data_IF_482040558662
#
_entry.id   IF_482040558662
#
_cell.length_a   1.000
_cell.length_b   1.000
_cell.length_c   1.000
_cell.angle_alpha   90.00
_cell.angle_beta   90.00
_cell.angle_gamma   90.00
#
_symmetry.space_group_name_H-M   'P 1'
#
loop_
_entity.id
_entity.type
_entity.pdbx_description
1 polymer ?
#
# COMPACT_ATOMS: atom_id res chain seq x y z
N UNK A 1 1.96 4.35 15.85
CA UNK A 1 1.95 3.75 17.64
C UNK A 1 1.50 4.31 18.18
N UNK A 2 1.81 5.80 18.26
CA UNK A 2 1.55 6.66 19.20
C UNK A 2 -0.17 7.54 18.84
N UNK A 3 0.06 7.56 17.26
CA UNK A 3 -1.36 8.04 16.64
C UNK A 3 -2.53 7.24 16.99
N UNK A 4 -2.14 6.07 16.88
CA UNK A 4 -3.18 4.28 17.48
C UNK A 4 -3.32 4.63 18.72
N UNK A 5 -2.91 5.73 20.01
CA UNK A 5 -2.83 5.52 21.24
C UNK A 5 -1.97 3.74 21.58
N UNK A 6 -0.91 3.30 21.11
CA UNK A 6 -0.40 2.27 21.82
C UNK A 6 0.91 2.42 22.72
N UNK A 7 1.51 3.59 22.31
CA UNK A 7 2.06 4.43 23.13
C UNK A 7 1.83 5.64 23.68
N UNK A 8 2.25 6.16 24.68
CA UNK A 8 2.22 7.61 25.08
C UNK A 8 3.63 7.81 24.64
N UNK A 9 4.39 9.54 23.83
CA UNK A 9 5.45 9.52 23.61
C UNK A 9 4.98 10.58 23.09
N UNK A 10 5.80 12.28 23.20
CA UNK A 10 6.12 13.50 22.76
C UNK A 10 6.86 13.13 21.20
N UNK A 11 5.93 13.12 19.76
CA UNK A 11 6.57 12.79 18.43
C UNK A 11 7.13 13.82 18.12
N UNK A 12 6.81 15.19 18.27
CA UNK A 12 7.63 16.45 18.07
C UNK A 12 8.94 16.25 18.35
N UNK A 13 9.49 15.79 19.89
CA UNK A 13 10.77 15.56 20.23
C UNK A 13 11.52 14.74 19.87
N UNK A 14 10.99 13.21 19.75
CA UNK A 14 11.05 12.17 19.13
C UNK A 14 11.52 12.05 18.15
N UNK A 15 11.10 13.17 17.06
CA UNK A 15 11.16 12.47 15.54
C UNK A 15 11.84 14.11 15.10
N UNK A 16 12.16 14.78 16.05
CA UNK A 16 13.09 16.08 15.92
C UNK A 16 14.09 15.79 14.53
N UNK A 17 15.12 15.17 15.13
CA UNK A 17 16.23 14.52 14.52
C UNK A 17 15.97 14.24 13.08
N UNK A 18 15.44 13.41 13.17
CA UNK A 18 14.51 12.61 11.82
C UNK A 18 14.03 13.65 10.87
N UNK A 19 13.38 14.52 11.09
CA UNK A 19 12.55 15.86 10.53
C UNK A 19 13.52 16.44 10.26
N UNK A 20 14.82 16.68 10.68
CA UNK A 20 15.86 17.84 10.57
C UNK A 20 16.48 17.49 9.56
N UNK A 21 16.89 15.81 9.47
CA UNK A 21 17.89 15.30 8.52
C UNK A 21 16.94 15.25 7.09
N UNK A 22 15.79 14.96 7.56
CA UNK A 22 14.84 14.25 5.85
C UNK A 22 14.68 16.03 5.15
N UNK A 23 14.30 16.85 6.00
CA UNK A 23 14.33 18.01 5.23
C UNK A 23 15.81 18.63 4.74
N UNK A 24 16.99 18.30 5.44
CA UNK A 24 17.90 19.02 4.93
C UNK A 24 18.11 18.08 3.92
N UNK A 25 18.15 16.52 3.60
CA UNK A 25 17.82 15.88 2.22
C UNK A 25 17.32 16.38 1.04
N UNK A 26 16.34 16.92 1.60
CA UNK A 26 14.95 17.63 0.61
C UNK A 26 15.50 18.76 -0.02
N UNK A 27 16.45 19.16 0.89
CA UNK A 27 16.83 20.87 -0.04
C UNK A 27 18.30 20.66 -0.76
N UNK A 28 19.21 19.50 -0.29
CA UNK A 28 20.32 19.74 -0.90
C UNK A 28 20.87 18.62 -1.64
N UNK A 29 19.66 17.85 -1.44
CA UNK A 29 20.23 15.99 -2.22
C UNK A 29 18.65 15.91 -2.50
N UNK A 30 17.33 16.37 -3.12
CA UNK A 30 16.43 16.03 -3.48
C UNK A 30 16.24 14.64 -4.11
N UNK A 31 15.30 14.07 -3.57
CA UNK A 31 15.13 12.29 -4.04
C UNK A 31 15.01 12.96 -6.23
N UNK A 32 15.72 11.98 -6.55
CA UNK A 32 15.55 11.49 -8.23
C UNK A 32 14.03 11.04 -8.52
N UNK A 33 13.92 9.82 -7.58
CA UNK A 33 12.77 9.05 -7.45
C UNK A 33 11.10 9.54 -6.78
N UNK A 34 10.57 9.11 -7.89
CA UNK A 34 8.81 10.10 -7.23
C UNK A 34 8.27 8.70 -6.38
N UNK A 35 8.45 8.00 -5.97
CA UNK A 35 7.58 6.74 -5.61
C UNK A 35 7.71 6.74 -4.03
N UNK A 36 6.92 5.88 -4.34
CA UNK A 36 6.30 5.62 -2.07
C UNK A 36 7.76 5.07 -1.52
N UNK A 37 8.84 4.57 -1.37
CA UNK A 37 9.40 3.71 -1.34
C UNK A 37 11.18 4.79 -0.65
N UNK A 38 11.28 4.99 -1.87
CA UNK A 38 12.75 5.78 -2.22
C UNK A 38 12.58 7.11 -2.55
N UNK A 39 11.18 7.58 -2.62
CA UNK A 39 11.04 8.78 -3.46
C UNK A 39 10.80 10.18 -2.79
N UNK A 40 10.33 11.17 -3.93
CA UNK A 40 9.47 11.98 -3.10
C UNK A 40 8.04 12.32 -2.25
N UNK A 41 7.54 11.16 -3.02
CA UNK A 41 6.03 10.99 -2.18
C UNK A 41 6.05 10.20 -1.30
N UNK A 42 7.13 9.56 -0.86
CA UNK A 42 7.24 8.76 0.52
C UNK A 42 7.75 9.60 1.55
N UNK A 43 8.32 10.46 1.06
CA UNK A 43 8.91 11.98 2.12
C UNK A 43 7.44 12.80 2.35
N UNK A 44 7.17 13.25 1.47
CA UNK A 44 5.32 13.87 1.64
C UNK A 44 4.56 12.95 2.59
N UNK A 45 4.78 11.82 2.22
CA UNK A 45 3.33 11.14 3.26
C UNK A 45 4.21 11.07 4.06
N UNK A 46 5.26 10.66 4.77
CA UNK A 46 5.63 11.11 6.42
C UNK A 46 5.21 12.38 6.95
N UNK A 47 5.55 13.40 6.28
CA UNK A 47 5.40 15.36 6.56
C UNK A 47 3.73 15.19 6.39
N UNK A 48 3.05 15.03 5.69
CA UNK A 48 1.39 14.78 5.67
C UNK A 48 0.78 13.75 7.07
N UNK A 49 1.46 12.81 7.36
CA UNK A 49 0.97 11.91 8.42
C UNK A 49 1.48 12.81 10.11
N UNK A 50 2.66 13.80 9.76
CA UNK A 50 2.98 14.32 10.91
C UNK A 50 1.55 15.52 11.04
N UNK A 51 1.39 16.24 10.16
CA UNK A 51 0.59 17.22 10.55
C UNK A 51 -0.60 16.33 10.52
N UNK A 52 -1.11 15.50 10.04
CA UNK A 52 -2.48 14.93 10.52
C UNK A 52 -2.72 14.39 12.06
N UNK A 53 -1.11 14.24 12.60
CA UNK A 53 -1.22 13.55 13.71
C UNK A 53 -2.35 14.67 14.70
N UNK A 54 -3.47 14.05 15.44
CA UNK A 54 -4.48 14.91 15.98
C UNK A 54 -3.36 15.99 17.36
N UNK A 55 -2.78 15.55 17.88
CA UNK A 55 -2.27 15.99 18.68
C UNK A 55 -0.63 17.33 17.90
N UNK A 56 -0.87 17.31 17.20
CA UNK A 56 -0.48 18.52 16.45
C UNK A 56 -1.38 19.65 16.28
N UNK A 57 -0.12 20.81 17.09
CA UNK A 57 -0.97 22.05 17.41
C UNK A 57 -0.35 22.60 15.71
N UNK A 58 -1.43 23.27 14.85
CA UNK A 58 -1.46 24.33 14.00
C UNK A 58 -0.83 25.20 13.82
N UNK A 59 -0.53 26.28 15.69
CA UNK A 59 0.35 27.43 16.19
C UNK A 59 1.72 27.29 16.25
N UNK A 60 2.25 25.90 16.37
CA UNK A 60 3.46 24.93 16.38
C UNK A 60 4.43 25.41 15.33
N UNK A 61 5.66 25.60 15.21
CA UNK A 61 6.50 26.17 14.33
C UNK A 61 6.92 24.24 13.56
N UNK A 62 6.85 23.61 14.27
CA UNK A 62 7.13 21.97 14.03
C UNK A 62 6.11 21.99 12.76
N UNK A 63 5.06 21.83 13.11
CA UNK A 63 3.53 22.00 12.43
C UNK A 63 3.77 22.85 10.90
N UNK A 64 4.45 24.34 11.44
CA UNK A 64 4.63 25.36 9.95
C UNK A 64 5.77 24.75 9.33
N UNK A 65 6.49 24.23 9.87
CA UNK A 65 8.08 23.76 9.06
C UNK A 65 7.35 22.59 8.10
N UNK A 66 6.28 22.07 8.71
CA UNK A 66 6.34 20.22 8.23
C UNK A 66 5.24 20.75 7.24
N UNK A 67 4.29 21.53 6.83
CA UNK A 67 3.44 22.21 5.97
C UNK A 67 4.37 22.80 4.78
N UNK A 68 5.53 23.41 5.33
CA UNK A 68 6.68 24.20 4.43
C UNK A 68 7.16 23.25 3.71
N UNK A 69 7.64 21.73 4.19
CA UNK A 69 8.53 20.96 3.54
C UNK A 69 6.95 20.47 2.46
N UNK A 70 6.20 20.05 2.95
CA UNK A 70 5.10 19.87 2.03
C UNK A 70 4.65 20.59 0.57
N UNK A 71 5.00 21.98 0.84
CA UNK A 71 5.04 22.88 0.12
C UNK A 71 6.14 22.51 -1.40
N UNK A 72 7.48 22.35 -0.31
CA UNK A 72 8.35 21.80 -1.53
C UNK A 72 8.83 20.58 -2.05
N UNK A 73 7.90 19.57 -1.10
CA UNK A 73 7.96 18.25 -1.98
C UNK A 73 6.96 18.77 -3.19
N UNK A 74 5.81 19.09 -3.00
CA UNK A 74 4.78 19.39 -3.89
C UNK A 74 5.12 19.88 -5.41
N UNK A 75 6.15 20.94 -5.21
CA UNK A 75 7.24 21.96 -6.08
C UNK A 75 7.97 21.03 -6.75
N UNK A 76 8.39 19.93 -5.97
CA UNK A 76 9.26 18.87 -7.05
C UNK A 76 8.53 17.94 -7.36
N UNK A 77 7.68 17.57 -6.94
CA UNK A 77 6.60 16.54 -7.44
C UNK A 77 5.87 16.99 -8.88
N UNK A 78 5.85 18.26 -8.95
CA UNK A 78 5.00 19.19 -10.13
C UNK A 78 6.42 19.02 -11.12
N UNK A 79 7.21 18.94 -10.40
CA UNK A 79 8.70 19.04 -11.92
C UNK A 79 8.90 17.07 -12.47
N UNK A 80 9.03 16.59 -11.20
CA UNK A 80 9.05 15.17 -11.93
C UNK A 80 8.17 14.76 -12.21
N UNK A 81 6.82 15.51 -12.59
CA UNK A 81 5.51 14.79 -12.88
C UNK A 81 5.15 14.90 -14.64
N UNK A 82 6.42 16.23 -14.75
CA UNK A 82 6.01 16.76 -16.40
C UNK A 82 5.62 15.68 -17.52
N UNK A 83 6.48 14.21 -17.45
CA UNK A 83 6.14 14.07 -18.20
C UNK A 83 4.99 12.60 -17.69
N UNK A 84 3.97 12.56 -17.76
CA UNK A 84 3.06 11.93 -17.07
C UNK A 84 2.80 10.58 -17.52
N UNK A 85 3.09 10.34 -19.40
CA UNK A 85 2.70 9.07 -19.76
C UNK A 85 3.61 8.04 -19.23
N UNK A 86 5.13 8.73 -18.74
CA UNK A 86 6.43 7.82 -18.18
C UNK A 86 5.93 7.04 -17.24
N UNK A 87 5.04 8.09 -16.16
CA UNK A 87 4.52 7.59 -14.65
C UNK A 87 3.72 6.85 -14.96
N UNK A 88 2.67 6.52 -15.77
CA UNK A 88 1.64 6.24 -15.92
C UNK A 88 1.54 4.78 -16.45
N UNK A 89 3.43 4.37 -17.19
CA UNK A 89 3.61 2.91 -17.42
C UNK A 89 3.90 2.16 -15.84
N UNK A 90 2.56 0.94 -16.42
CA UNK A 90 2.99 -0.08 -15.43
C UNK A 90 4.01 -0.81 -14.99
N UNK A 91 4.24 -1.46 -13.59
CA UNK A 91 5.82 -1.74 -13.36
C UNK A 91 5.52 -2.99 -13.88
N UNK A 92 7.11 -3.48 -14.18
CA UNK A 92 7.70 -4.51 -14.86
C UNK A 92 8.01 -5.26 -13.69
N UNK A 93 7.90 -6.84 -13.85
CA UNK A 93 8.27 -7.71 -13.31
C UNK A 93 10.08 -7.90 -13.30
N UNK A 94 10.52 -7.92 -12.58
CA UNK A 94 12.17 -8.54 -13.07
C UNK A 94 11.84 -10.04 -12.72
N UNK A 95 11.87 -10.75 -14.15
CA UNK A 95 12.23 -12.54 -14.14
C UNK A 95 13.10 -13.19 -13.46
N UNK A 96 12.67 -13.80 -12.71
CA UNK A 96 13.47 -14.78 -12.46
C UNK A 96 14.54 -15.90 -13.05
N UNK A 97 15.85 -16.01 -13.39
CA UNK A 97 16.62 -16.60 -14.17
C UNK A 97 16.21 -17.86 -13.16
N UNK A 98 14.86 -18.93 -13.87
CA UNK A 98 14.78 -20.75 -13.47
C UNK A 98 15.74 -21.26 -13.54
N UNK A 99 16.99 -21.43 -13.09
CA UNK A 99 18.00 -22.12 -13.17
C UNK A 99 17.20 -24.01 -12.34
N UNK A 100 16.88 -23.85 -13.83
CA UNK A 100 16.72 -25.31 -13.89
C UNK A 100 17.95 -26.36 -13.86
N UNK A 101 18.39 -26.45 -12.16
CA UNK A 101 19.45 -27.39 -11.82
C UNK A 101 18.60 -29.04 -12.25
N UNK A 102 19.43 -29.60 -13.33
CA UNK A 102 18.39 -31.07 -13.89
C UNK A 102 19.67 -31.71 -13.10
N UNK A 103 18.50 -32.92 -11.90
CA UNK A 103 19.37 -33.92 -10.78
C UNK A 103 20.34 -34.47 -11.96
N UNK A 104 21.58 -34.27 -12.07
CA UNK A 104 21.51 -35.49 -12.63
C UNK A 104 22.58 -35.34 -13.87
N UNK A 105 23.38 -34.12 -14.13
CA UNK A 105 24.15 -33.98 -15.30
C UNK A 105 26.02 -33.99 -15.48
N UNK A 106 26.85 -34.35 -15.41
CA UNK A 106 27.94 -34.39 -15.89
C UNK A 106 28.31 -33.04 -16.93
N UNK A 107 28.81 -32.27 -15.90
CA UNK A 107 29.14 -31.10 -17.42
C UNK A 107 29.70 -31.36 -18.46
N UNK A 108 28.78 -30.66 -19.60
CA UNK A 108 29.71 -29.83 -20.75
C UNK A 108 28.36 -28.86 -21.62
N UNK A 109 29.35 -27.91 -21.86
CA UNK A 109 28.59 -26.54 -22.93
C UNK A 109 27.92 -25.54 -22.16
N UNK A 110 28.63 -24.46 -22.28
CA UNK A 110 28.22 -23.14 -21.90
C UNK A 110 27.45 -22.36 -23.04
N UNK A 111 26.21 -22.64 -23.67
CA UNK A 111 25.96 -21.73 -24.56
C UNK A 111 23.79 -22.10 -24.59
N UNK A 112 23.43 -21.60 -23.90
CA UNK A 112 22.24 -21.34 -23.32
C UNK A 112 22.00 -19.99 -23.09
N UNK A 113 21.71 -19.19 -23.99
CA UNK A 113 21.28 -17.53 -23.58
C UNK A 113 19.94 -17.58 -23.48
N UNK A 114 19.92 -17.41 -22.00
CA UNK A 114 18.52 -17.26 -21.55
C UNK A 114 17.50 -15.80 -21.42
N UNK A 115 16.51 -16.30 -22.60
CA UNK A 115 16.22 -14.81 -23.02
C UNK A 115 15.18 -14.98 -21.69
N UNK A 116 15.65 -13.56 -20.82
CA UNK A 116 14.76 -13.05 -19.34
C UNK A 116 13.11 -12.41 -20.23
N UNK A 117 12.12 -13.29 -20.29
CA UNK A 117 10.89 -12.16 -20.38
C UNK A 117 10.67 -11.29 -19.48
N UNK A 118 10.65 -10.01 -19.65
CA UNK A 118 10.53 -9.42 -18.49
C UNK A 118 8.38 -9.60 -18.17
N UNK A 119 7.83 -9.66 -17.54
CA UNK A 119 6.45 -9.94 -17.46
C UNK A 119 6.16 -8.98 -16.29
N UNK A 120 5.04 -8.38 -17.05
CA UNK A 120 4.57 -7.22 -16.40
C UNK A 120 4.10 -7.91 -14.37
N UNK A 121 3.65 -6.96 -13.35
CA UNK A 121 3.56 -7.84 -12.28
C UNK A 121 2.60 -6.50 -11.66
N UNK A 122 1.25 -7.14 -10.55
CA UNK A 122 1.18 -6.39 -9.63
C UNK A 122 1.98 -5.35 -9.01
N UNK A 123 2.33 -4.64 -8.69
CA UNK A 123 2.46 -3.90 -7.48
C UNK A 123 2.37 -2.62 -6.52
N UNK A 124 1.53 -2.96 -5.50
CA UNK A 124 0.72 -1.68 -4.91
C UNK A 124 1.26 -0.86 -4.66
N UNK A 125 3.12 -0.75 -4.59
CA UNK A 125 3.60 0.55 -4.52
C UNK A 125 3.98 1.57 -5.98
N UNK A 126 3.09 0.71 -7.26
CA UNK A 126 2.92 1.52 -8.43
C UNK A 126 2.80 3.25 -8.15
N UNK A 127 3.76 3.89 -8.84
CA UNK A 127 3.96 5.59 -8.51
C UNK A 127 2.35 5.94 -8.95
N UNK A 128 2.28 5.58 -10.10
CA UNK A 128 0.66 6.62 -10.49
C UNK A 128 -0.30 6.62 -9.55
N UNK A 129 -0.96 5.45 -8.88
CA UNK A 129 -2.02 5.24 -7.99
C UNK A 129 -1.81 6.14 -6.93
N UNK A 130 -0.17 5.74 -6.63
CA UNK A 130 0.49 6.35 -4.95
C UNK A 130 0.43 7.96 -5.31
N UNK A 131 0.92 8.54 -6.53
CA UNK A 131 1.00 10.17 -6.41
C UNK A 131 -0.60 10.42 -6.71
N UNK A 132 -1.17 9.86 -6.97
CA UNK A 132 -3.09 10.54 -7.27
C UNK A 132 -3.68 10.47 -5.63
N UNK A 133 -3.21 9.11 -4.81
CA UNK A 133 -3.62 8.59 -3.71
C UNK A 133 -2.85 10.17 -2.67
N UNK A 134 -2.24 10.49 -2.89
CA UNK A 134 -1.53 11.37 -1.86
C UNK A 134 -1.75 12.96 -2.39
N UNK A 135 -2.23 13.52 -3.35
CA UNK A 135 -2.22 14.51 -3.90
C UNK A 135 -4.16 14.54 -3.35
N UNK A 136 -4.38 13.89 -3.66
CA UNK A 136 -5.96 13.30 -2.81
C UNK A 136 -6.01 13.93 -1.31
N UNK A 137 -4.96 13.24 -0.36
CA UNK A 137 -5.17 13.37 0.92
C UNK A 137 -3.94 15.04 1.12
N UNK A 138 -3.52 15.64 0.55
CA UNK A 138 -2.95 16.98 0.53
C UNK A 138 -4.27 17.77 0.18
N UNK A 139 -5.35 17.61 -0.64
CA UNK A 139 -6.17 18.14 -1.28
C UNK A 139 -7.15 18.41 0.12
N UNK A 140 -7.14 16.80 0.63
CA UNK A 140 -8.26 16.90 1.72
C UNK A 140 -7.83 17.84 2.65
N UNK A 141 -6.41 17.87 3.47
CA UNK A 141 -5.82 18.64 4.08
C UNK A 141 -5.89 20.39 4.25
N UNK A 142 -6.22 20.79 2.76
CA UNK A 142 -6.35 21.99 2.48
C UNK A 142 -4.42 22.61 1.75
N UNK A 143 -3.48 21.61 2.35
CA UNK A 143 -2.61 22.01 1.25
C UNK A 143 -2.19 22.58 0.38
N UNK A 144 -1.76 23.76 -0.19
CA UNK A 144 -1.86 24.19 -1.67
C UNK A 144 -2.78 23.50 -2.48
N UNK A 145 -3.80 24.08 -2.18
CA UNK A 145 -4.66 23.55 -3.31
C UNK A 145 -5.04 23.64 -4.29
N UNK A 146 -4.58 25.18 -4.72
CA UNK A 146 -4.73 25.68 -6.13
C UNK A 146 -3.73 24.97 -7.21
N UNK A 147 -2.44 24.43 -6.46
CA UNK A 147 -1.21 23.42 -7.35
C UNK A 147 -1.51 22.70 -6.98
N UNK A 148 -2.44 21.49 -6.37
CA UNK A 148 -2.60 20.46 -6.05
C UNK A 148 -3.64 20.11 -7.24
N UNK A 149 -4.37 20.83 -7.44
CA UNK A 149 -5.94 20.72 -8.02
C UNK A 149 -5.01 20.99 -9.01
N UNK A 150 -4.58 21.67 -9.65
CA UNK A 150 -3.90 21.64 -11.07
C UNK A 150 -2.95 20.46 -11.57
N UNK A 151 -2.44 19.78 -10.35
CA UNK A 151 -1.77 18.28 -10.60
C UNK A 151 -2.91 17.13 -10.52
N UNK A 152 -3.65 16.90 -9.41
CA UNK A 152 -4.65 16.41 -9.93
C UNK A 152 -5.33 16.29 -11.40
N UNK A 153 -5.54 17.53 -11.94
CA UNK A 153 -5.78 17.59 -12.94
C UNK A 153 -5.37 16.75 -14.37
N UNK A 154 -4.06 17.53 -14.57
CA UNK A 154 -2.56 17.04 -14.99
C UNK A 154 -2.70 15.64 -14.96
N UNK A 155 -2.51 14.98 -13.79
CA UNK A 155 -2.88 13.46 -13.67
C UNK A 155 -3.59 12.83 -14.44
N UNK A 156 -4.54 13.23 -14.57
CA UNK A 156 -6.15 12.32 -14.78
C UNK A 156 -6.34 12.73 -16.19
N UNK A 157 -6.03 14.04 -16.69
CA UNK A 157 -6.89 13.96 -18.06
C UNK A 157 -6.14 12.65 -19.00
N UNK A 158 -5.13 12.30 -19.24
CA UNK A 158 -4.50 11.43 -20.01
C UNK A 158 -5.40 10.10 -19.79
N UNK A 159 -5.84 9.66 -19.01
CA UNK A 159 -6.75 8.72 -18.58
C UNK A 159 -8.12 8.88 -19.44
N UNK A 160 -8.35 10.03 -19.90
CA UNK A 160 -9.43 9.98 -21.14
C UNK A 160 -9.18 9.15 -22.40
N UNK A 161 -7.78 9.19 -22.53
CA UNK A 161 -7.80 8.24 -23.75
C UNK A 161 -7.33 6.27 -23.13
N UNK A 162 -8.19 5.92 -23.19
CA UNK A 162 -8.39 4.31 -22.83
C UNK A 162 -7.08 3.65 -23.29
N UNK A 163 -6.36 4.12 -24.16
CA UNK A 163 -4.94 3.54 -24.72
C UNK A 163 -3.88 3.89 -23.36
N UNK A 164 -4.18 4.74 -22.37
CA UNK A 164 -3.09 5.24 -21.35
C UNK A 164 -3.87 3.91 -20.07
N UNK A 165 -4.85 3.53 -19.78
CA UNK A 165 -5.33 2.96 -18.97
C UNK A 165 -4.68 1.26 -18.88
N UNK A 166 -4.38 1.12 -17.68
CA UNK A 166 -3.43 -0.03 -17.47
C UNK A 166 -4.15 -1.81 -18.00
N UNK A 167 -2.94 -2.53 -18.46
CA UNK A 167 -3.45 -3.93 -19.50
C UNK A 167 -4.20 -4.53 -18.09
N UNK A 168 -3.00 -4.64 -17.19
CA UNK A 168 -3.38 -5.92 -15.45
C UNK A 168 -4.17 -5.09 -15.38
N UNK A 169 -5.22 -5.77 -15.03
CA UNK A 169 -6.79 -6.18 -14.07
C UNK A 169 -6.36 -5.70 -12.62
N UNK A 170 -5.33 -6.04 -11.93
CA UNK A 170 -5.25 -5.80 -10.27
C UNK A 170 -4.08 -4.50 -10.85
N UNK A 171 -3.62 -3.67 -11.81
CA UNK A 171 -2.79 -2.15 -11.40
C UNK A 171 -4.57 -1.07 -11.67
N UNK A 172 -5.39 -1.89 -12.78
CA UNK A 172 -6.65 -1.17 -12.78
C UNK A 172 -7.64 -1.14 -11.41
N UNK A 173 -7.78 -2.49 -11.06
CA UNK A 173 -8.16 -2.34 -9.52
C UNK A 173 -7.68 -1.43 -8.24
N UNK A 174 -6.22 -0.88 -8.58
CA UNK A 174 -5.93 -0.27 -7.47
C UNK A 174 -5.88 0.92 -8.04
N UNK A 175 -5.35 1.35 -9.30
CA UNK A 175 -5.99 2.92 -9.98
C UNK A 175 -7.77 3.18 -9.55
N UNK A 176 -8.15 2.58 -9.85
CA UNK A 176 -9.77 2.30 -9.20
C UNK A 176 -10.41 2.61 -7.61
N UNK A 177 -9.27 2.26 -7.25
CA UNK A 177 -9.08 2.59 -5.42
C UNK A 177 -8.72 4.12 -5.24
N UNK A 178 -7.50 4.71 -5.69
CA UNK A 178 -7.19 5.52 -5.89
C UNK A 178 -8.21 7.27 -5.97
N UNK A 179 -9.19 6.20 -7.82
CA UNK A 179 -9.79 7.40 -8.16
C UNK A 179 -11.59 7.79 -7.05
N UNK A 180 -11.69 6.41 -6.68
CA UNK A 180 -12.70 6.00 -6.09
C UNK A 180 -12.83 7.58 -4.65
N UNK A 181 -11.10 7.18 -3.98
CA UNK A 181 -11.12 8.15 -3.04
C UNK A 181 -10.82 9.18 -3.26
N UNK A 182 -10.65 9.92 -4.58
CA UNK A 182 -10.52 10.84 -4.74
C UNK A 182 -11.43 11.35 -5.36
N UNK A 183 -13.03 10.85 -5.74
CA UNK A 183 -14.35 11.06 -5.92
C UNK A 183 -14.66 11.39 -5.20
N UNK A 184 -15.08 10.78 -3.73
CA UNK A 184 -15.33 11.26 -2.50
C UNK A 184 -14.99 12.23 -2.12
N UNK A 185 -13.49 12.61 -1.89
CA UNK A 185 -12.85 13.47 -1.34
C UNK A 185 -13.39 15.10 -2.34
N UNK A 186 -13.99 14.97 -3.03
CA UNK A 186 -14.13 15.90 -3.86
C UNK A 186 -15.32 16.13 -3.69
N UNK A 187 -16.30 15.41 -3.89
CA UNK A 187 -18.22 15.25 -3.54
C UNK A 187 -18.03 15.59 -2.19
N UNK A 188 -17.32 15.49 -1.61
CA UNK A 188 -17.44 16.27 0.13
C UNK A 188 -16.95 18.22 -0.01
N UNK A 189 -16.03 18.67 -0.88
CA UNK A 189 -14.90 19.86 -0.95
C UNK A 189 -15.68 20.94 -1.72
N UNK A 190 -17.24 20.28 -2.63
CA UNK A 190 -17.42 21.66 -3.49
C UNK A 190 -16.81 22.16 -4.87
N UNK A 191 -15.91 21.15 -4.96
CA UNK A 191 -14.72 22.16 -5.92
C UNK A 191 -15.27 21.75 -7.40
N UNK A 192 -16.22 22.67 -7.84
CA UNK A 192 -16.40 22.77 -9.25
C UNK A 192 -15.46 23.11 -10.39
N UNK A 193 -14.07 22.92 -10.03
CA UNK A 193 -13.08 23.40 -11.13
C UNK A 193 -12.61 21.53 -11.23
N UNK A 194 -12.81 20.62 -10.71
CA UNK A 194 -12.59 19.51 -10.49
C UNK A 194 -13.56 17.92 -10.78
N UNK A 195 -14.96 18.97 -10.27
CA UNK A 195 -16.32 18.02 -11.03
C UNK A 195 -16.07 18.12 -12.41
N UNK A 196 -15.52 18.73 -13.38
CA UNK A 196 -15.49 18.30 -14.77
C UNK A 196 -14.82 17.36 -15.51
N UNK A 197 -13.94 16.45 -14.26
CA UNK A 197 -13.44 15.36 -14.26
C UNK A 197 -14.49 14.54 -14.58
N UNK A 198 -14.06 14.22 -15.63
CA UNK A 198 -14.25 12.58 -16.07
C UNK A 198 -13.95 11.02 -15.48
N UNK A 199 -13.67 11.76 -14.11
CA UNK A 199 -13.09 10.91 -13.04
C UNK A 199 -14.23 9.29 -12.75
N UNK A 200 -15.61 9.63 -12.97
CA UNK A 200 -16.53 9.03 -12.64
C UNK A 200 -16.68 7.81 -13.84
N UNK A 201 -16.73 8.21 -14.80
CA UNK A 201 -16.62 7.72 -16.39
C UNK A 201 -15.27 6.73 -16.45
N UNK A 202 -14.15 7.04 -16.08
CA UNK A 202 -12.97 6.36 -15.71
C UNK A 202 -13.18 5.33 -14.84
N UNK A 203 -13.35 5.82 -13.73
CA UNK A 203 -13.42 4.87 -12.79
C UNK A 203 -14.45 3.41 -13.02
N UNK A 204 -16.07 4.11 -13.80
CA UNK A 204 -16.68 2.64 -13.92
C UNK A 204 -16.15 2.20 -15.12
N UNK A 205 -15.32 2.56 -16.08
CA UNK A 205 -14.43 1.65 -17.01
C UNK A 205 -13.28 1.12 -16.35
N UNK A 206 -12.94 0.88 -15.18
CA UNK A 206 -11.70 0.36 -14.44
C UNK A 206 -11.95 -0.26 -14.11
N UNK A 207 -13.48 -0.61 -13.64
CA UNK A 207 -14.33 -1.49 -13.07
C UNK A 207 -15.16 -2.38 -13.91
N UNK A 208 -15.77 -2.36 -15.07
CA UNK A 208 -16.48 -2.72 -15.76
C UNK A 208 -15.60 -4.61 -16.62
N UNK A 209 -14.32 -4.30 -16.56
CA UNK A 209 -14.52 -5.53 -17.08
C UNK A 209 -13.16 -6.16 -15.93
N UNK A 210 -13.01 -6.06 -14.43
CA UNK A 210 -12.79 -6.57 -13.38
C UNK A 210 -13.10 -8.29 -13.48
N UNK A 211 -12.19 -9.09 -13.76
CA UNK A 211 -12.50 -10.39 -13.30
C UNK A 211 -11.44 -11.34 -12.65
N UNK A 212 -12.41 -11.59 -11.60
CA UNK A 212 -11.48 -12.17 -10.13
C UNK A 212 -10.30 -13.34 -11.08
N UNK A 213 -10.71 -13.92 -11.78
CA UNK A 213 -9.76 -15.08 -12.52
C UNK A 213 -8.14 -14.80 -13.13
N UNK A 214 -8.89 -13.28 -14.10
CA UNK A 214 -7.48 -12.70 -14.73
C UNK A 214 -6.81 -11.77 -13.95
N UNK A 215 -7.01 -11.51 -12.60
CA UNK A 215 -6.24 -11.12 -11.38
C UNK A 215 -5.90 -11.94 -11.15
N UNK A 216 -6.11 -13.05 -10.75
CA UNK A 216 -5.25 -14.38 -10.17
C UNK A 216 -4.28 -14.90 -10.93
N UNK A 217 -4.57 -14.84 -12.37
CA UNK A 217 -3.71 -15.37 -13.49
C UNK A 217 -2.22 -14.17 -13.29
N UNK A 218 -2.52 -12.82 -13.05
CA UNK A 218 -1.69 -12.02 -13.32
C UNK A 218 -0.61 -11.66 -12.13
N UNK A 219 -1.38 -12.09 -11.09
CA UNK A 219 -0.21 -12.34 -9.64
C UNK A 219 1.02 -13.68 -10.05
N UNK A 220 2.02 -13.56 -9.38
CA UNK A 220 2.71 -14.92 -8.74
C UNK A 220 2.17 -16.17 -7.95
N UNK A 221 2.24 -17.27 -8.56
CA UNK A 221 1.94 -18.09 -7.66
C UNK A 221 2.61 -18.30 -6.30
N UNK A 222 1.57 -18.68 -5.46
CA UNK A 222 1.92 -18.48 -3.99
C UNK A 222 2.24 -17.14 -3.33
N UNK A 223 2.27 -16.07 -4.17
CA UNK A 223 2.38 -14.81 -3.72
C UNK A 223 1.51 -14.10 -2.89
N UNK A 224 2.09 -14.23 -1.57
CA UNK A 224 0.98 -13.93 -0.53
C UNK A 224 0.79 -12.30 -0.12
N UNK A 225 2.50 -11.87 -0.07
CA UNK A 225 2.94 -10.66 0.05
C UNK A 225 2.14 -9.28 0.08
N UNK A 226 2.15 -8.68 0.84
CA UNK A 226 1.02 -7.00 0.10
C UNK A 226 1.41 -6.28 -1.15
N UNK A 227 3.06 -6.68 -1.52
CA UNK A 227 3.34 -5.45 -2.38
C UNK A 227 2.63 -6.67 -3.71
N UNK A 228 3.02 -7.71 -4.23
CA UNK A 228 2.78 -8.16 -4.85
C UNK A 228 1.86 -9.53 -5.25
N UNK A 229 1.20 -9.79 -4.08
CA UNK A 229 0.78 -11.03 -3.79
C UNK A 229 -1.10 -10.49 -3.56
N UNK A 230 -1.77 -11.63 -3.16
CA UNK A 230 -3.09 -11.96 -3.00
C UNK A 230 -3.28 -11.31 -1.49
N UNK A 231 -2.52 -10.54 -0.50
CA UNK A 231 -2.54 -9.50 0.23
C UNK A 231 -2.95 -8.26 -0.23
N UNK A 232 -1.99 -8.18 -1.32
CA UNK A 232 -2.55 -6.62 -1.75
C UNK A 232 -3.48 -6.36 -2.19
N UNK A 233 -4.08 -7.25 -2.85
CA UNK A 233 -5.45 -7.58 -3.57
C UNK A 233 -6.36 -7.20 -2.58
N UNK A 234 -6.23 -8.18 -1.17
CA UNK A 234 -7.51 -8.42 -0.25
C UNK A 234 -7.50 -7.06 0.02
N UNK A 235 -6.04 -6.30 0.72
CA UNK A 235 -6.02 -4.61 1.19
C UNK A 235 -6.62 -4.18 0.20
N UNK A 236 -6.96 -3.65 -1.19
CA UNK A 236 -7.27 -2.61 -2.10
C UNK A 236 -9.29 -2.91 -1.75
N UNK A 237 -9.31 -4.09 -1.93
CA UNK A 237 -10.92 -4.04 -1.45
C UNK A 237 -11.46 -4.12 0.08
N UNK A 238 -10.24 -4.25 0.79
CA UNK A 238 -10.77 -3.67 2.20
C UNK A 238 -11.32 -2.43 1.85
N UNK A 239 -10.02 -1.55 1.29
CA UNK A 239 -9.93 0.18 1.46
C UNK A 239 -11.33 0.78 0.44
N UNK A 240 -11.43 -0.34 -0.95
CA UNK A 240 -12.74 -0.17 -1.17
C UNK A 240 -14.03 -0.25 -0.54
N UNK A 241 -14.42 -1.01 0.29
CA UNK A 241 -15.49 -1.26 1.38
C UNK A 241 -15.73 -0.11 2.18
N UNK A 242 -14.36 0.69 2.86
CA UNK A 242 -14.45 1.52 3.53
C UNK A 242 -14.71 3.16 3.34
N UNK A 243 -14.35 3.24 2.08
CA UNK A 243 -15.29 4.30 1.34
C UNK A 243 -16.56 4.26 0.42
N UNK A 244 -16.89 3.42 -0.33
CA UNK A 244 -17.81 3.41 -0.76
C UNK A 244 -19.32 2.54 -0.01
N UNK A 245 -18.72 1.77 1.26
CA UNK A 245 -19.76 0.62 1.89
C UNK A 245 -20.72 -0.11 1.16
N UNK A 246 -19.71 -0.50 -0.32
CA UNK A 246 -20.29 -1.73 -1.03
C UNK A 246 -20.28 -2.79 -1.09
N UNK A 247 -21.70 -3.59 -0.75
CA UNK A 247 -21.57 -5.02 -0.39
C UNK A 247 -20.64 -6.36 -0.95
N UNK A 248 -20.45 -5.32 -2.27
CA UNK A 248 -19.78 -6.53 -3.18
C UNK A 248 -18.82 -6.68 -3.24
N UNK A 249 -17.92 -5.24 -2.72
CA UNK A 249 -16.70 -5.40 -2.11
C UNK A 249 -16.11 -6.47 -1.24
N UNK A 250 -17.14 -6.69 -0.45
CA UNK A 250 -16.84 -7.49 1.00
C UNK A 250 -17.07 -8.79 -0.03
N UNK A 251 -17.88 -9.03 -0.79
CA UNK A 251 -17.43 -11.01 -1.17
C UNK A 251 -16.25 -10.88 -1.93
N UNK A 252 -15.40 -9.36 -2.25
CA UNK A 252 -14.01 -10.02 -2.82
C UNK A 252 -13.29 -10.13 -1.82
N UNK A 253 -13.31 -9.44 -0.78
CA UNK A 253 -12.49 -9.21 -0.03
C UNK A 253 -12.26 -10.65 0.69
N UNK A 254 -13.14 -11.36 0.92
CA UNK A 254 -13.69 -12.88 1.91
C UNK A 254 -12.97 -13.55 0.67
N UNK A 255 -13.14 -13.74 -0.54
CA UNK A 255 -12.34 -14.80 -1.42
C UNK A 255 -10.84 -14.12 -1.14
N UNK A 256 -10.50 -12.86 -1.23
CA UNK A 256 -8.82 -12.79 -1.35
C UNK A 256 -7.93 -13.11 -0.42
N UNK A 257 -8.52 -13.23 1.17
CA UNK A 257 -8.22 -13.36 2.57
C UNK A 257 -8.12 -14.51 2.41
N UNK A 258 -9.32 -15.40 2.01
CA UNK A 258 -9.21 -17.14 1.95
C UNK A 258 -8.39 -16.94 1.39
N UNK A 259 -7.77 -16.69 -0.48
CA UNK A 259 -6.60 -17.05 -0.92
C UNK A 259 -5.24 -17.09 -0.20
N UNK A 260 -4.96 -15.71 0.47
CA UNK A 260 -4.27 -15.62 1.62
C UNK A 260 -3.74 -16.54 2.80
N UNK A 261 -4.90 -17.14 2.96
CA UNK A 261 -4.64 -18.08 4.15
C UNK A 261 -4.14 -19.38 4.16
N UNK A 262 -4.26 -19.86 2.52
CA UNK A 262 -3.59 -21.25 2.20
C UNK A 262 -2.30 -21.31 2.49
N UNK A 263 -1.51 -20.07 2.69
CA UNK A 263 -0.45 -19.52 2.99
C UNK A 263 0.41 -20.28 4.44
N UNK A 264 -0.70 -20.34 5.19
CA UNK A 264 -0.35 -21.00 6.60
C UNK A 264 -0.84 -21.77 6.53
N UNK A 265 -1.36 -23.06 5.70
CA UNK A 265 -0.28 -24.49 5.51
C UNK A 265 0.54 -24.77 5.03
N UNK A 266 0.79 -23.77 3.80
CA UNK A 266 1.91 -24.30 3.10
C UNK A 266 3.02 -23.90 4.02
N UNK A 267 3.43 -22.72 4.69
CA UNK A 267 4.29 -22.21 5.48
C UNK A 267 4.77 -23.05 6.41
N UNK A 268 3.52 -24.09 7.19
CA UNK A 268 4.06 -25.09 7.81
C UNK A 268 4.84 -26.84 7.02
N UNK A 269 4.62 -25.99 6.08
CA UNK A 269 5.77 -27.05 5.15
C UNK A 269 7.00 -27.02 4.20
N UNK A 270 7.72 -25.60 5.10
CA UNK A 270 8.90 -25.37 4.67
C UNK A 270 8.88 -24.44 3.58
N UNK A 271 7.67 -24.44 2.37
CA UNK A 271 7.58 -23.46 1.05
C UNK A 271 7.60 -22.23 1.48
N UNK A 272 8.71 -21.92 0.82
CA UNK A 272 9.38 -20.07 0.81
C UNK A 272 7.72 -19.12 0.28
N UNK A 273 7.71 -18.01 2.01
CA UNK A 273 6.95 -16.94 1.46
C UNK A 273 7.98 -15.83 0.65
N UNK A 274 7.07 -15.53 -0.10
CA UNK A 274 8.22 -14.53 -1.39
C UNK A 274 9.50 -15.35 -1.69
N UNK A 275 9.68 -15.18 -3.14
CA UNK A 275 9.98 -15.87 -3.53
C UNK A 275 11.89 -16.18 -3.24
N UNK A 276 12.62 -17.17 -3.65
CA UNK A 276 14.01 -17.84 -2.72
C UNK A 276 15.00 -16.96 -3.33
N UNK A 277 15.47 -15.82 -3.21
CA UNK A 277 16.86 -15.36 -2.90
C UNK A 277 16.93 -14.58 -1.42
N UNK A 278 17.92 -15.05 -0.73
CA UNK A 278 19.09 -14.60 0.26
C UNK A 278 18.35 -13.64 1.31
N UNK A 279 17.22 -13.26 1.52
CA UNK A 279 17.15 -11.67 2.63
C UNK A 279 16.11 -12.66 3.89
N UNK A 280 16.51 -13.12 4.71
CA UNK A 280 16.43 -13.54 6.19
C UNK A 280 15.52 -12.47 6.95
N UNK A 281 16.11 -10.58 6.12
CA UNK A 281 15.61 -9.53 6.52
C UNK A 281 14.06 -9.41 6.64
N UNK A 282 13.65 -9.78 5.28
CA UNK A 282 12.35 -9.04 4.61
C UNK A 282 11.38 -10.14 4.93
N UNK A 283 11.73 -10.87 5.67
CA UNK A 283 10.67 -12.45 6.34
C UNK A 283 9.26 -11.91 6.85
N UNK A 284 9.59 -10.83 8.11
CA UNK A 284 8.40 -10.49 8.94
C UNK A 284 8.56 -8.78 8.37
N UNK A 285 9.00 -8.22 7.38
CA UNK A 285 8.48 -6.72 6.89
C UNK A 285 6.73 -6.97 6.41
N UNK A 286 6.57 -5.49 6.37
CA UNK A 286 5.17 -4.92 6.09
C UNK A 286 4.41 -5.18 4.61
N UNK A 287 5.41 -5.08 3.77
CA UNK A 287 5.32 -5.20 2.26
C UNK A 287 5.67 -6.73 1.89
N UNK A 288 6.82 -7.53 1.69
CA UNK A 288 7.33 -8.50 1.80
C UNK A 288 7.07 -9.56 2.20
N UNK A 289 6.69 -9.36 3.93
CA UNK A 289 6.59 -10.43 4.65
C UNK A 289 5.49 -10.51 5.65
N UNK A 290 5.58 -11.44 6.48
CA UNK A 290 4.54 -12.05 7.56
C UNK A 290 3.67 -10.84 8.23
N UNK A 291 4.44 -9.45 8.16
CA UNK A 291 4.06 -8.45 8.93
C UNK A 291 2.41 -8.03 8.57
N UNK A 292 2.57 -7.75 6.74
CA UNK A 292 1.70 -7.07 5.94
C UNK A 292 0.72 -8.32 6.08
N UNK A 293 0.55 -9.95 5.67
CA UNK A 293 -0.26 -10.76 5.40
C UNK A 293 -1.53 -10.87 6.66
N UNK A 294 -0.87 -10.70 8.32
CA UNK A 294 -0.93 -10.51 9.30
C UNK A 294 -2.11 -9.52 9.00
N UNK A 295 -1.85 -8.10 8.83
CA UNK A 295 -2.86 -7.11 9.12
C UNK A 295 -3.88 -7.29 8.30
N UNK A 296 -4.04 -7.80 7.40
CA UNK A 296 -5.21 -8.20 6.60
C UNK A 296 -6.48 -9.34 7.49
N UNK A 297 -5.75 -10.11 8.19
CA UNK A 297 -6.58 -11.20 8.94
C UNK A 297 -7.24 -9.97 10.66
N UNK A 298 -6.77 -9.45 10.94
CA UNK A 298 -6.92 -8.85 11.87
C UNK A 298 -8.29 -8.04 11.94
N UNK A 299 -8.63 -7.91 10.41
CA UNK A 299 -9.50 -6.90 10.06
C UNK A 299 -11.10 -7.87 10.00
N UNK A 300 -10.73 -8.89 9.41
CA UNK A 300 -12.04 -9.82 9.57
C UNK A 300 -12.67 -10.83 10.95
N UNK A 301 -11.73 -10.60 12.19
CA UNK A 301 -11.88 -11.02 12.97
C UNK A 301 -13.02 -9.89 14.08
N UNK A 302 -13.04 -8.69 13.77
CA UNK A 302 -13.56 -7.81 14.16
C UNK A 302 -15.25 -7.85 13.09
N UNK A 303 -15.29 -8.70 12.78
CA UNK A 303 -16.90 -8.63 11.86
C UNK A 303 -16.99 -9.84 11.71
N UNK A 304 -16.86 -11.27 11.87
CA UNK A 304 -16.95 -12.48 12.47
C UNK A 304 -16.74 -13.18 13.56
N UNK A 305 -16.97 -13.40 14.70
CA UNK A 305 -16.95 -13.56 16.16
C UNK A 305 -16.79 -14.95 16.02
N UNK A 306 -16.86 -16.10 15.15
CA UNK A 306 -17.05 -17.47 15.57
C UNK A 306 -16.10 -18.42 15.06
N UNK A 307 -15.69 -17.93 13.86
CA UNK A 307 -14.80 -18.95 13.22
C UNK A 307 -13.11 -18.43 13.86
N UNK A 308 -12.61 -17.30 13.60
CA UNK A 308 -11.56 -17.14 13.75
C UNK A 308 -10.75 -16.83 15.42
N UNK A 309 -11.87 -16.87 16.22
CA UNK A 309 -11.53 -17.06 17.48
C UNK A 309 -10.58 -18.69 17.96
N UNK A 310 -11.18 -19.25 17.14
CA UNK A 310 -10.34 -21.00 17.32
C UNK A 310 -8.53 -21.04 16.41
N UNK A 311 -8.69 -19.66 15.62
CA UNK A 311 -7.57 -19.73 15.09
C UNK A 311 -6.23 -18.97 15.46
N UNK A 312 -6.53 -17.51 16.28
CA UNK A 312 -5.60 -16.43 16.55
C UNK A 312 -5.33 -17.19 18.24
N UNK A 313 -5.89 -18.20 18.84
CA UNK A 313 -5.75 -18.78 20.25
C UNK A 313 -4.59 -20.45 19.60
N UNK A 314 -4.85 -20.62 18.16
CA UNK A 314 -4.07 -21.93 18.38
C UNK A 314 -2.38 -21.54 18.00
N UNK A 315 -2.60 -20.23 17.19
CA UNK A 315 -1.13 -19.50 16.58
C UNK A 315 -0.70 -18.98 17.80
N UNK A 316 -1.03 -18.34 18.39
CA UNK A 316 -0.47 -17.84 20.17
C UNK A 316 0.00 -19.14 20.97
N UNK A 317 -1.19 -20.03 21.23
CA UNK A 317 -0.74 -21.07 21.87
C UNK A 317 0.39 -22.06 21.65
N UNK A 318 0.48 -22.48 20.61
CA UNK A 318 1.48 -22.96 19.90
C UNK A 318 2.71 -22.70 20.12
N UNK A 319 2.76 -21.01 19.91
CA UNK A 319 4.15 -20.03 19.97
C UNK A 319 4.71 -20.31 21.17
N UNK A 320 4.05 -19.96 22.06
CA UNK A 320 3.92 -20.12 23.83
C UNK A 320 4.71 -21.35 23.94
N UNK A 321 4.18 -22.67 23.82
CA UNK A 321 4.86 -24.40 23.95
C UNK A 321 6.04 -23.93 23.43
N UNK A 322 6.80 -23.30 22.01
CA UNK A 322 7.77 -23.80 21.43
C UNK A 322 9.02 -22.88 22.62
N UNK A 323 8.68 -21.54 23.03
CA UNK A 323 9.28 -20.63 23.68
C UNK A 323 9.13 -20.72 25.27
N UNK A 324 10.36 -21.33 26.03
CA UNK A 324 9.87 -21.84 27.19
C UNK A 324 10.05 -20.29 28.48
N UNK A 325 9.07 -19.45 28.31
CA UNK A 325 8.94 -18.11 28.47
C UNK A 325 7.44 -17.89 28.96
N UNK A 326 7.36 -18.51 29.94
CA UNK A 326 5.53 -18.25 30.44
C UNK A 326 6.18 -16.90 31.95
N UNK A 327 5.70 -15.80 31.32
CA UNK A 327 5.30 -14.74 32.62
C UNK A 327 4.84 -13.39 31.34
N UNK A 328 5.21 -12.80 30.00
CA UNK A 328 4.85 -11.76 29.54
C UNK A 328 3.41 -12.05 29.05
N UNK A 329 2.97 -12.98 28.42
CA UNK A 329 1.68 -12.73 27.62
C UNK A 329 0.51 -13.14 28.37
N UNK A 330 0.31 -12.29 29.61
CA UNK A 330 -0.47 -12.17 30.41
C UNK A 330 -1.25 -10.75 30.12
N UNK A 331 -0.73 -10.11 29.84
CA UNK A 331 -1.11 -8.33 29.29
C UNK A 331 -1.97 -8.36 28.33
N UNK A 332 -2.30 -9.48 27.90
CA UNK A 332 -2.92 -9.00 26.22
C UNK A 332 -4.45 -9.94 26.23
N UNK A 333 -4.79 -10.36 27.71
CA UNK A 333 -6.12 -11.06 27.60
C UNK A 333 -7.44 -9.99 28.49
N UNK A 334 -7.15 -8.93 28.82
CA UNK A 334 -7.74 -7.90 29.75
C UNK A 334 -7.50 -6.73 28.92
N UNK A 335 -8.92 -6.46 28.10
CA UNK A 335 -9.03 -5.13 27.25
C UNK A 335 -10.62 -4.85 28.27
N UNK A 336 -11.34 -3.37 28.82
CA UNK A 336 -12.19 -2.99 29.44
C UNK A 336 -12.65 -2.33 28.08
N UNK A 337 -14.02 -2.90 28.41
CA UNK A 337 -15.22 -1.91 27.47
C UNK A 337 -15.19 -0.91 27.39
N UNK A 338 -14.87 0.09 26.34
CA UNK A 338 -15.11 1.66 26.59
C UNK A 338 -16.90 1.96 27.06
N UNK A 339 -17.27 2.58 27.82
CA UNK A 339 -18.66 2.87 28.56
C UNK A 339 -19.11 3.83 27.49
N UNK A 340 -20.36 3.10 27.11
CA UNK A 340 -21.23 3.93 26.25
C UNK A 340 -21.65 5.59 27.51
N UNK A 341 -21.85 6.49 27.18
CA UNK A 341 -21.98 7.50 27.35
C UNK A 341 -22.15 8.99 26.64
N UNK A 342 -22.99 9.75 26.51
CA UNK A 342 -24.87 10.03 26.66
C UNK A 342 -25.39 9.86 25.22
#
# INVERSE_FOLDING_TARGET
LVQNKFIEADTDEVLEEFDNRIFKELIYSTPKEIGLLNGIVGIGTYFLKRIQNPLANNEKITTLTNKQTLIHVIDELERQTQDVKEIIKEPEARTETHEHFPKGALRTNPETKETIETKQCFDITWNYPVILWFLTELYQQNIFNFKVEKLIQQMIEPLSNNQNLPKLQSNRLLLALALTKLRQTLEHSNSQALEQLNAETINTNLFIDLNRETIKSELLLNDFTIKHGTSGIAWIYKQLIELTSEIQFKKELEYWVTQSSHAENDVKNNTVIGDSTNHKETAFGILEGQAGILLNYQTISHSNTNTIKYLSTKTINKYNIKQGKGQEARLFAQLPLPASAP
#
